data_IF_910607664341
#
_entry.id   IF_910607664341
#
_cell.length_a   1.000
_cell.length_b   1.000
_cell.length_c   1.000
_cell.angle_alpha   90.00
_cell.angle_beta   90.00
_cell.angle_gamma   90.00
#
_symmetry.space_group_name_H-M   'P 1'
#
loop_
_entity.id
_entity.type
_entity.pdbx_description
1 polymer ?
#
# COMPACT_ATOMS: atom_id res chain seq x y z
N UNK A 1 -17.44 27.15 -9.54
CA UNK A 1 -17.44 27.06 -7.97
C UNK A 1 -17.94 25.88 -8.03
N UNK A 2 -16.95 24.73 -8.35
CA UNK A 2 -16.87 23.30 -7.94
C UNK A 2 -16.93 22.93 -6.72
N UNK A 3 -18.14 21.86 -6.51
CA UNK A 3 -18.64 21.68 -4.83
C UNK A 3 -17.27 20.35 -4.58
N UNK A 4 -16.15 21.37 -3.86
CA UNK A 4 -15.19 20.62 -3.48
C UNK A 4 -15.92 19.36 -2.41
N UNK A 5 -16.81 19.31 -1.78
CA UNK A 5 -16.96 18.18 -1.14
C UNK A 5 -17.73 16.72 -1.63
N UNK A 6 -18.20 17.11 -2.78
CA UNK A 6 -18.65 15.63 -3.95
C UNK A 6 -17.05 14.60 -4.36
N UNK A 7 -16.20 15.49 -4.54
CA UNK A 7 -14.72 14.73 -4.91
C UNK A 7 -13.98 14.32 -4.13
N UNK A 8 -13.99 14.84 -2.77
CA UNK A 8 -13.33 14.27 -1.44
C UNK A 8 -14.49 12.99 -1.19
N UNK A 9 -15.22 13.22 -1.39
CA UNK A 9 -16.20 11.86 -0.76
C UNK A 9 -16.36 10.67 -1.77
N UNK A 10 -15.93 10.92 -2.65
CA UNK A 10 -15.85 9.62 -3.90
C UNK A 10 -14.42 8.92 -4.01
N UNK A 11 -13.37 10.10 -3.50
CA UNK A 11 -11.98 9.62 -3.81
C UNK A 11 -12.23 8.67 -2.30
N UNK A 12 -12.51 9.19 -1.09
CA UNK A 12 -12.47 8.40 0.38
C UNK A 12 -13.44 6.80 0.16
N UNK A 13 -14.37 6.79 -0.87
CA UNK A 13 -15.28 5.58 -1.23
C UNK A 13 -14.77 4.62 -1.87
N UNK A 14 -13.56 5.01 -2.90
CA UNK A 14 -12.51 4.14 -3.81
C UNK A 14 -11.83 3.44 -3.15
N UNK A 15 -11.10 4.58 -2.48
CA UNK A 15 -9.90 4.15 -1.34
C UNK A 15 -10.83 3.17 -0.35
N UNK A 16 -11.85 3.56 0.17
CA UNK A 16 -12.66 2.47 1.13
C UNK A 16 -12.89 1.26 0.32
N UNK A 17 -13.51 0.91 -0.83
CA UNK A 17 -13.53 -0.38 -1.61
C UNK A 17 -12.65 -1.06 -1.81
N UNK A 18 -11.26 0.31 -2.45
CA UNK A 18 -9.76 -0.50 -2.16
C UNK A 18 -9.73 -1.48 -1.15
N UNK A 19 -9.60 -0.67 0.13
CA UNK A 19 -9.25 -1.26 1.74
C UNK A 19 -10.29 -2.65 1.73
N UNK A 20 -11.44 -2.77 1.43
CA UNK A 20 -12.16 -3.83 1.80
C UNK A 20 -11.49 -4.66 0.85
N UNK A 21 -10.51 -4.63 -0.28
CA UNK A 21 -10.27 -5.65 -0.72
C UNK A 21 -8.88 -6.70 0.09
N UNK A 22 -8.64 -5.49 1.13
CA UNK A 22 -7.02 -6.60 1.93
C UNK A 22 -7.65 -7.80 2.71
N UNK A 23 -6.61 -8.91 2.02
CA UNK A 23 -6.79 -9.70 3.04
C UNK A 23 -5.94 -10.14 4.34
N UNK A 24 -6.21 -11.01 5.17
CA UNK A 24 -5.60 -11.06 6.16
C UNK A 24 -4.53 -12.34 5.80
N UNK A 25 -2.94 -11.54 6.49
CA UNK A 25 -2.36 -12.54 5.91
C UNK A 25 -2.39 -13.89 6.73
N UNK A 26 -1.67 -15.15 6.47
CA UNK A 26 -1.44 -16.09 7.46
C UNK A 26 -3.04 -17.07 7.91
N UNK A 27 -3.78 -16.93 7.60
CA UNK A 27 -5.02 -17.56 7.87
C UNK A 27 -5.46 -17.52 9.22
N UNK A 28 -4.95 -16.71 10.26
CA UNK A 28 -5.57 -16.63 11.42
C UNK A 28 -7.08 -15.91 11.15
N UNK A 29 -8.39 -16.65 12.15
CA UNK A 29 -9.48 -16.23 12.36
C UNK A 29 -9.60 -15.22 13.28
N UNK A 30 -9.03 -14.17 12.92
CA UNK A 30 -9.20 -12.40 13.05
C UNK A 30 -10.86 -12.29 13.19
N UNK A 31 -11.28 -11.86 14.63
CA UNK A 31 -12.35 -11.12 14.76
C UNK A 31 -13.05 -10.18 13.67
N UNK A 32 -14.27 -10.31 12.85
CA UNK A 32 -13.96 -8.98 12.24
C UNK A 32 -13.98 -7.48 12.25
N UNK A 33 -14.05 -7.03 13.94
CA UNK A 33 -13.99 -5.76 13.83
C UNK A 33 -12.49 -6.03 13.61
N UNK A 34 -11.36 -6.70 14.20
CA UNK A 34 -9.65 -6.29 13.79
C UNK A 34 -9.72 -6.92 12.55
N UNK A 35 -10.43 -7.27 11.69
CA UNK A 35 -10.06 -7.10 10.62
C UNK A 35 -10.87 -6.11 9.42
N UNK A 36 -11.46 -5.41 9.86
CA UNK A 36 -11.72 -4.54 9.05
C UNK A 36 -10.96 -3.17 9.70
N UNK A 37 -10.15 -3.12 11.30
CA UNK A 37 -9.34 -2.38 11.74
C UNK A 37 -7.77 -2.48 10.76
N UNK A 38 -7.50 -3.22 10.48
CA UNK A 38 -6.27 -3.86 9.79
C UNK A 38 -6.28 -3.34 8.57
N UNK A 39 -7.56 -3.59 7.76
CA UNK A 39 -7.94 -3.37 6.28
C UNK A 39 -7.88 -1.95 6.54
N UNK A 40 -8.40 -1.02 7.32
CA UNK A 40 -8.10 0.33 7.28
C UNK A 40 -6.84 0.98 7.53
N UNK A 41 -6.10 0.61 8.27
CA UNK A 41 -4.54 0.73 9.02
C UNK A 41 -4.06 0.10 7.55
N UNK A 42 -3.94 -0.61 7.06
CA UNK A 42 -3.51 -1.21 5.41
C UNK A 42 -3.83 0.34 4.61
N UNK A 43 -4.70 0.73 4.55
CA UNK A 43 -5.04 1.45 3.41
C UNK A 43 -4.82 2.79 3.67
N UNK A 44 -4.66 3.68 5.11
CA UNK A 44 -3.89 4.46 5.47
C UNK A 44 -2.58 4.64 5.03
N UNK A 45 -1.60 3.15 5.24
CA UNK A 45 -0.20 2.80 5.26
C UNK A 45 0.03 3.04 4.06
N UNK A 46 -0.53 2.41 2.95
CA UNK A 46 -0.49 2.78 1.78
C UNK A 46 -0.50 3.55 1.08
N UNK A 47 -1.00 4.75 1.81
CA UNK A 47 -1.41 6.42 1.41
C UNK A 47 -2.64 6.35 0.19
N UNK A 48 -3.67 5.48 0.49
CA UNK A 48 -4.80 5.20 -0.20
C UNK A 48 -6.18 6.22 0.67
N UNK A 49 -5.88 6.42 1.83
CA UNK A 49 -6.22 7.56 2.16
C UNK A 49 -5.58 8.25 3.09
N UNK A 50 -5.50 9.82 2.58
CA UNK A 50 -4.51 10.80 3.42
C UNK A 50 -4.84 11.74 4.80
N UNK A 51 -4.09 11.87 5.43
CA UNK A 51 -4.01 13.05 6.63
C UNK A 51 -5.01 13.98 5.71
N UNK A 52 -6.08 14.43 6.80
CA UNK A 52 -7.11 15.42 6.63
C UNK A 52 -8.44 15.38 5.79
N UNK A 53 -8.29 14.06 5.33
CA UNK A 53 -9.08 13.37 4.66
C UNK A 53 -10.24 13.35 5.46
N UNK A 54 -11.84 13.28 5.11
CA UNK A 54 -12.72 13.05 5.89
C UNK A 54 -13.15 11.18 5.32
N UNK A 55 -13.52 10.72 6.41
CA UNK A 55 -14.37 9.25 5.95
C UNK A 55 -15.85 9.51 5.43
N UNK A 56 -16.23 8.43 4.79
CA UNK A 56 -17.79 8.08 4.70
C UNK A 56 -18.15 8.31 5.96
N UNK A 57 -19.62 8.36 5.63
CA UNK A 57 -20.47 8.00 7.07
C UNK A 57 -20.71 6.45 7.60
N UNK A 58 -20.33 6.47 8.86
CA UNK A 58 -20.31 5.09 9.39
C UNK A 58 -20.95 4.17 8.70
N UNK A 59 -22.39 4.41 8.74
CA UNK A 59 -23.66 3.88 7.65
C UNK A 59 -22.97 2.93 5.85
N UNK A 60 -22.64 4.18 5.48
CA UNK A 60 -21.76 3.55 4.59
C UNK A 60 -20.71 2.86 4.67
N UNK A 61 -19.81 3.16 5.46
CA UNK A 61 -18.33 2.19 5.97
C UNK A 61 -19.30 1.01 5.87
N UNK A 62 -20.18 1.12 6.66
CA UNK A 62 -20.37 -0.44 7.49
C UNK A 62 -21.14 -1.01 6.46
N UNK A 63 -21.73 -0.80 5.74
CA UNK A 63 -22.09 -1.57 3.94
C UNK A 63 -21.36 -1.54 3.20
N UNK A 64 -20.07 -0.96 2.83
CA UNK A 64 -19.52 -1.36 1.76
C UNK A 64 -18.21 -2.65 2.51
N UNK A 65 -18.07 -2.33 3.93
CA UNK A 65 -17.45 -3.28 4.41
C UNK A 65 -18.02 -4.72 4.71
N UNK A 66 -19.28 -4.47 4.91
CA UNK A 66 -19.74 -5.89 4.93
C UNK A 66 -20.31 -6.21 6.77
N UNK A 67 -19.86 -5.53 7.24
CA UNK A 67 -19.96 -5.53 8.53
C UNK A 67 -21.26 -4.56 9.51
N UNK A 68 -21.35 -4.69 10.81
CA UNK A 68 -22.30 -4.00 11.43
C UNK A 68 -21.78 -2.69 11.97
N UNK A 69 -22.74 -1.90 11.62
CA UNK A 69 -22.47 -0.45 12.48
C UNK A 69 -21.34 -0.25 14.32
N UNK A 70 -22.01 -1.52 14.80
CA UNK A 70 -21.10 -2.32 15.83
C UNK A 70 -19.91 -2.07 15.86
N UNK A 71 -19.43 -2.99 14.95
CA UNK A 71 -18.52 -3.82 14.62
C UNK A 71 -17.53 -2.38 14.16
N UNK A 72 -18.33 -1.88 12.72
CA UNK A 72 -17.34 -0.48 12.08
C UNK A 72 -16.87 0.50 13.47
N UNK A 73 -17.31 0.92 14.45
CA UNK A 73 -17.20 1.47 15.62
C UNK A 73 -16.36 0.97 16.37
N UNK A 74 -16.39 0.05 16.81
CA UNK A 74 -15.10 -0.96 17.45
C UNK A 74 -13.93 -0.79 16.51
N UNK A 75 -13.80 -1.03 15.74
CA UNK A 75 -12.31 -0.53 14.75
C UNK A 75 -12.23 0.59 14.44
N UNK A 76 -12.93 1.85 14.37
CA UNK A 76 -12.69 2.84 14.26
C UNK A 76 -12.14 3.39 15.73
N UNK A 77 -12.76 2.75 17.06
CA UNK A 77 -12.20 3.15 18.12
C UNK A 77 -11.02 2.78 18.68
N UNK A 78 -10.12 1.69 18.01
CA UNK A 78 -8.94 0.92 17.54
C UNK A 78 -8.08 2.04 16.79
N UNK A 79 -8.68 2.32 15.93
CA UNK A 79 -7.81 3.17 14.96
C UNK A 79 -7.89 5.02 16.12
N UNK A 80 -8.84 4.97 16.43
CA UNK A 80 -8.70 6.49 16.93
C UNK A 80 -7.34 6.58 18.33
N UNK A 81 -7.48 5.14 19.00
CA UNK A 81 -6.87 5.31 20.00
C UNK A 81 -5.47 4.91 19.39
N UNK A 82 -4.96 4.55 18.32
CA UNK A 82 -3.50 4.33 17.88
C UNK A 82 -3.13 5.81 17.48
N UNK A 83 -4.01 7.01 17.27
CA UNK A 83 -4.15 8.32 16.75
C UNK A 83 -3.51 8.06 15.31
N UNK A 84 -4.48 7.21 14.36
CA UNK A 84 -4.85 6.99 12.59
C UNK A 84 -6.08 7.83 12.25
N UNK A 85 -7.00 8.18 13.17
CA UNK A 85 -8.41 8.58 13.00
C UNK A 85 -8.67 9.87 14.24
N UNK A 86 -8.96 10.98 13.66
CA UNK A 86 -9.84 11.94 14.44
C UNK A 86 -10.98 12.06 14.15
N UNK A 87 -11.96 12.69 15.34
CA UNK A 87 -13.50 13.03 15.24
C UNK A 87 -13.05 15.00 15.25
N UNK A 88 -14.07 15.41 14.55
CA UNK A 88 -14.32 17.10 14.73
C UNK A 88 -15.78 17.24 14.57
N UNK A 89 -16.37 17.87 15.65
CA UNK A 89 -17.85 17.75 16.05
C UNK A 89 -18.29 19.25 15.22
N UNK A 90 -19.79 19.17 15.01
CA UNK A 90 -20.35 20.49 14.55
C UNK A 90 -20.50 19.98 12.86
N UNK A 91 -21.42 20.99 11.97
CA UNK A 91 -21.72 20.80 11.03
C UNK A 91 -20.81 20.45 9.78
N UNK A 92 -20.70 19.35 9.14
CA UNK A 92 -19.86 18.64 8.50
C UNK A 92 -18.43 18.30 9.17
N UNK A 93 -18.96 18.08 10.94
CA UNK A 93 -18.21 17.05 11.08
C UNK A 93 -18.28 15.30 10.97
N UNK A 94 -17.62 14.74 11.96
CA UNK A 94 -17.25 13.15 11.43
C UNK A 94 -15.79 12.47 11.66
N UNK A 95 -15.43 11.47 11.22
CA UNK A 95 -14.01 10.70 11.39
C UNK A 95 -13.15 11.22 10.52
N UNK A 96 -11.94 11.17 10.08
CA UNK A 96 -11.35 11.75 9.33
C UNK A 96 -9.62 11.38 10.11
N UNK A 97 -8.86 10.90 8.53
CA UNK A 97 -7.71 10.43 9.06
C UNK A 97 -6.76 11.53 9.65
N UNK A 98 -6.42 11.21 10.82
CA UNK A 98 -5.23 12.30 11.69
C UNK A 98 -4.03 12.51 11.32
N UNK A 99 -3.76 11.24 10.99
CA UNK A 99 -1.71 10.59 10.95
C UNK A 99 -1.68 9.25 10.05
N UNK A 100 -0.65 9.01 10.02
CA UNK A 100 -0.10 7.93 9.71
C UNK A 100 0.91 7.43 10.50
N UNK A 101 1.08 6.35 10.71
CA UNK A 101 1.83 5.37 11.91
C UNK A 101 3.29 5.39 11.00
N UNK A 102 4.51 6.18 11.91
CA UNK A 102 5.58 5.61 11.94
C UNK A 102 6.30 4.34 11.64
N UNK A 103 7.17 4.62 10.54
CA UNK A 103 7.71 3.55 10.52
C UNK A 103 8.58 3.13 11.10
N UNK A 104 8.86 2.07 12.08
CA UNK A 104 9.81 1.72 13.51
C UNK A 104 10.14 0.68 13.03
N UNK A 105 11.75 0.20 12.78
CA UNK A 105 12.33 -0.77 12.69
C UNK A 105 12.17 -2.02 13.82
N UNK A 106 11.53 -1.78 14.44
CA UNK A 106 11.26 -2.75 15.44
C UNK A 106 10.02 -3.64 15.26
N UNK A 107 9.13 -2.74 14.20
CA UNK A 107 7.73 -3.18 13.80
C UNK A 107 7.89 -4.04 12.52
N UNK A 108 8.88 -3.75 11.70
CA UNK A 108 9.36 -4.21 10.76
C UNK A 108 9.56 -5.60 11.20
N UNK A 109 10.76 -5.71 12.22
CA UNK A 109 11.53 -6.60 12.75
C UNK A 109 10.38 -8.06 13.28
N UNK A 110 9.27 -7.44 13.80
CA UNK A 110 8.21 -8.01 14.31
C UNK A 110 7.66 -8.86 13.64
N UNK A 111 7.05 -8.38 12.42
CA UNK A 111 6.18 -8.49 11.43
C UNK A 111 7.24 -9.34 10.65
N UNK A 112 8.33 -9.56 9.87
CA UNK A 112 9.42 -10.03 9.50
C UNK A 112 9.62 -10.89 10.58
N UNK A 113 9.79 -11.72 11.63
CA UNK A 113 10.31 -12.39 12.92
C UNK A 113 8.54 -13.49 12.47
N UNK A 114 7.43 -12.65 12.17
CA UNK A 114 6.06 -13.68 12.18
C UNK A 114 5.90 -14.72 10.73
N UNK A 115 6.57 -14.43 9.46
CA UNK A 115 6.54 -14.59 8.65
C UNK A 115 7.28 -16.16 8.17
N UNK A 116 6.67 -16.77 7.33
CA UNK A 116 7.95 -17.87 7.15
C UNK A 116 8.80 -17.40 5.40
N UNK A 117 10.06 -18.01 5.62
CA UNK A 117 10.48 -17.53 4.45
C UNK A 117 10.14 -18.18 3.21
N UNK A 118 9.35 -19.20 3.22
CA UNK A 118 8.06 -19.90 2.05
C UNK A 118 7.25 -18.70 1.47
N UNK A 119 6.76 -18.57 2.67
CA UNK A 119 5.34 -17.24 1.97
C UNK A 119 6.06 -16.22 2.15
N UNK A 120 7.15 -15.98 2.27
CA UNK A 120 7.78 -14.39 1.32
C UNK A 120 7.76 -14.86 0.35
N UNK A 121 8.67 -15.64 -0.20
CA UNK A 121 9.21 -15.64 -1.53
C UNK A 121 7.93 -16.24 -2.92
N UNK A 122 6.65 -16.60 -1.71
CA UNK A 122 5.74 -16.91 -2.75
C UNK A 122 5.47 -15.52 -2.81
N UNK A 123 4.97 -14.39 -2.04
CA UNK A 123 4.36 -13.00 -1.80
C UNK A 123 5.32 -12.40 -2.75
N UNK A 124 6.33 -12.62 -3.09
CA UNK A 124 7.80 -11.83 -3.72
C UNK A 124 7.31 -12.18 -5.30
N UNK A 125 6.80 -13.29 -5.68
CA UNK A 125 6.94 -14.48 -6.65
C UNK A 125 5.67 -13.75 -7.53
N UNK A 126 4.67 -13.72 -6.45
CA UNK A 126 2.94 -13.25 -6.85
C UNK A 126 3.04 -11.11 -6.96
N UNK A 127 4.32 -10.51 -6.42
CA UNK A 127 4.15 -9.14 -6.17
C UNK A 127 5.02 -8.64 -8.09
N UNK A 128 6.17 -9.56 -8.15
CA UNK A 128 7.02 -9.61 -9.40
C UNK A 128 5.87 -10.09 -10.63
N UNK A 129 5.07 -11.32 -10.56
CA UNK A 129 4.26 -11.46 -11.67
C UNK A 129 3.10 -10.77 -12.06
N UNK A 130 2.42 -9.94 -10.99
CA UNK A 130 1.11 -9.37 -10.87
C UNK A 130 1.63 -7.96 -11.39
N UNK A 131 3.26 -7.05 -11.07
CA UNK A 131 3.62 -5.83 -11.37
C UNK A 131 3.80 -6.12 -12.98
N UNK A 132 4.67 -7.26 -13.27
CA UNK A 132 5.01 -7.19 -14.64
C UNK A 132 4.00 -7.22 -15.43
N UNK A 133 2.73 -8.22 -14.86
CA UNK A 133 1.64 -7.74 -16.19
C UNK A 133 0.91 -6.65 -16.27
N UNK A 134 1.10 -6.10 -14.94
CA UNK A 134 0.13 -4.78 -14.88
C UNK A 134 0.88 -3.54 -15.35
N UNK A 135 2.42 -3.71 -15.53
CA UNK A 135 3.54 -2.77 -16.67
C UNK A 135 2.83 -2.66 -17.91
N UNK A 136 3.10 -4.27 -18.24
CA UNK A 136 2.89 -4.54 -19.68
C UNK A 136 1.95 -4.25 -20.70
N UNK A 137 0.45 -4.28 -19.56
CA UNK A 137 -0.78 -3.74 -20.24
C UNK A 137 -0.83 -2.27 -19.98
N UNK A 138 -0.15 -1.51 -19.00
CA UNK A 138 -0.13 -0.11 -18.61
C UNK A 138 0.33 0.85 -20.04
N UNK A 139 1.83 -0.01 -20.43
CA UNK A 139 2.13 0.51 -21.80
C UNK A 139 1.51 0.57 -23.25
N UNK A 140 0.39 -0.14 -23.15
CA UNK A 140 -0.43 -0.88 -24.27
C UNK A 140 -1.96 -0.16 -24.21
N UNK A 141 -2.47 0.43 -22.89
CA UNK A 141 -3.02 1.08 -22.60
C UNK A 141 -3.37 2.31 -22.01
N UNK A 142 -2.05 2.82 -21.52
CA UNK A 142 -2.25 3.97 -20.48
C UNK A 142 -2.63 5.17 -21.10
N UNK A 143 -3.34 6.08 -21.40
CA UNK A 143 -3.66 6.93 -22.32
C UNK A 143 -2.67 8.59 -21.45
N UNK A 144 -2.73 9.34 -21.99
CA UNK A 144 -2.38 10.63 -21.54
C UNK A 144 -2.44 10.84 -20.05
N UNK A 145 -3.64 11.24 -19.62
CA UNK A 145 -4.09 11.04 -18.17
C UNK A 145 -3.26 10.16 -17.18
N UNK A 146 -3.04 8.65 -17.14
CA UNK A 146 -2.79 7.78 -16.75
C UNK A 146 -1.06 8.45 -17.09
N UNK A 147 -0.50 8.50 -18.07
CA UNK A 147 1.10 8.39 -17.67
C UNK A 147 1.36 9.43 -16.69
N UNK A 148 0.42 10.75 -17.15
CA UNK A 148 0.92 11.91 -16.40
C UNK A 148 0.76 11.40 -15.20
N UNK A 149 -0.18 10.70 -14.56
CA UNK A 149 -0.39 10.34 -13.17
C UNK A 149 0.78 9.34 -12.73
N UNK A 150 1.21 8.23 -13.35
CA UNK A 150 2.29 7.63 -13.02
C UNK A 150 3.45 8.17 -12.67
N UNK A 151 4.10 9.06 -13.59
CA UNK A 151 5.08 10.68 -13.89
C UNK A 151 4.99 11.31 -12.46
N UNK A 152 3.44 11.66 -12.13
CA UNK A 152 3.10 12.50 -11.18
C UNK A 152 3.78 11.41 -9.75
N UNK A 153 3.50 10.25 -9.19
CA UNK A 153 3.48 9.53 -8.32
C UNK A 153 4.98 9.14 -8.09
N UNK A 154 5.70 9.12 -9.18
CA UNK A 154 7.26 9.16 -9.22
C UNK A 154 8.13 10.22 -8.88
N UNK A 155 7.50 10.96 -9.21
CA UNK A 155 8.06 12.09 -8.93
C UNK A 155 8.01 12.08 -7.09
N UNK A 156 6.96 11.82 -6.55
CA UNK A 156 6.76 11.88 -5.30
C UNK A 156 7.27 11.14 -4.45
N UNK A 157 7.91 9.72 -5.06
CA UNK A 157 8.88 8.85 -4.50
C UNK A 157 10.01 9.63 -4.22
N UNK A 158 10.42 9.91 -5.50
CA UNK A 158 11.70 10.38 -5.60
C UNK A 158 12.22 11.33 -4.30
N UNK A 159 11.04 12.40 -4.08
CA UNK A 159 10.92 13.92 -3.22
C UNK A 159 10.40 13.51 -1.79
N UNK A 160 10.38 12.09 -1.37
CA UNK A 160 10.16 12.12 -0.22
C UNK A 160 11.62 11.49 0.44
N UNK A 161 11.55 12.09 1.71
CA UNK A 161 12.79 11.44 2.63
C UNK A 161 12.67 10.92 3.98
N UNK A 162 11.01 10.77 4.48
CA UNK A 162 10.40 10.22 5.46
C UNK A 162 10.45 8.90 5.19
N UNK A 163 10.84 7.82 6.31
CA UNK A 163 10.22 6.00 5.76
C UNK A 163 8.77 5.57 5.46
N UNK A 164 7.63 6.24 6.35
CA UNK A 164 6.64 6.49 6.01
C UNK A 164 6.12 6.82 4.44
N UNK A 165 6.87 7.99 4.11
CA UNK A 165 6.01 8.92 3.21
C UNK A 165 6.62 7.74 1.65
N UNK A 166 7.80 7.49 2.07
CA UNK A 166 8.73 6.59 0.90
C UNK A 166 7.42 5.22 0.75
N UNK A 167 7.51 4.31 1.82
CA UNK A 167 6.46 3.41 1.77
C UNK A 167 5.21 4.08 1.15
N UNK A 168 4.42 5.00 1.62
CA UNK A 168 3.17 5.16 1.06
C UNK A 168 3.43 5.70 -0.73
N UNK A 169 4.43 6.43 -0.90
CA UNK A 169 4.44 6.71 -2.28
C UNK A 169 5.11 5.59 -3.28
N UNK A 170 5.38 4.23 -2.93
CA UNK A 170 5.74 3.05 -3.14
C UNK A 170 5.05 2.42 -3.83
N UNK A 171 4.15 2.13 -2.85
CA UNK A 171 3.26 1.51 -2.81
C UNK A 171 1.65 2.03 -3.98
N UNK A 172 1.84 3.37 -3.83
CA UNK A 172 0.65 4.29 -4.77
C UNK A 172 1.04 4.24 -6.22
N UNK A 173 2.85 4.14 -6.58
CA UNK A 173 2.99 4.35 -7.93
C UNK A 173 2.85 2.75 -8.30
N UNK A 174 3.24 1.61 -7.43
CA UNK A 174 3.08 0.25 -7.88
C UNK A 174 1.13 -0.02 -8.25
N UNK A 175 0.51 0.59 -7.30
CA UNK A 175 -1.11 0.49 -7.46
C UNK A 175 -1.44 1.40 -8.39
N UNK A 176 -0.91 2.28 -8.77
CA UNK A 176 -0.77 3.00 -10.52
C UNK A 176 -0.66 2.46 -11.77
N UNK A 177 0.09 1.47 -11.41
CA UNK A 177 0.48 0.45 -12.82
C UNK A 177 -1.00 -0.36 -13.51
N UNK A 178 -1.86 -0.76 -12.18
CA UNK A 178 -2.85 -1.61 -12.33
C UNK A 178 -4.03 -0.33 -12.62
N UNK A 179 -3.93 0.51 -12.43
CA UNK A 179 -4.73 1.70 -13.22
C UNK A 179 -4.46 2.09 -14.42
N UNK A 180 -3.16 2.00 -14.41
CA UNK A 180 -2.80 2.80 -15.91
C UNK A 180 -3.03 1.41 -16.79
N UNK A 181 -3.20 0.00 -15.90
CA UNK A 181 -3.70 -0.81 -16.92
C UNK A 181 -4.90 -0.93 -17.65
N UNK A 182 -5.64 -0.27 -17.03
CA UNK A 182 -7.23 -0.59 -17.06
C UNK A 182 -7.74 -1.83 -16.84
N UNK A 183 -7.31 -2.29 -15.65
CA UNK A 183 -7.24 -3.67 -15.02
C UNK A 183 -7.80 -3.59 -13.82
N UNK A 184 -9.00 -3.79 -13.49
CA UNK A 184 -9.34 -3.31 -11.58
C UNK A 184 -8.95 -5.11 -11.47
N UNK A 185 -9.20 -5.95 -12.04
CA UNK A 185 -8.44 -7.32 -11.16
C UNK A 185 -7.10 -7.16 -10.81
N UNK A 186 -5.64 -6.49 -11.70
CA UNK A 186 -4.66 -6.34 -11.42
C UNK A 186 -4.32 -5.21 -10.32
N UNK A 187 -5.47 -4.17 -10.24
CA UNK A 187 -5.45 -3.13 -9.46
C UNK A 187 -5.40 -3.90 -7.95
N UNK A 188 -6.91 -4.66 -7.68
CA UNK A 188 -7.23 -5.33 -6.82
C UNK A 188 -6.01 -6.25 -6.13
N UNK A 189 -5.68 -7.04 -7.14
CA UNK A 189 -3.87 -7.91 -6.78
C UNK A 189 -3.13 -7.25 -6.16
N UNK A 190 -2.74 -5.98 -6.93
CA UNK A 190 -1.64 -5.04 -6.48
C UNK A 190 -2.15 -4.66 -4.92
N UNK A 191 -3.28 -4.31 -4.55
CA UNK A 191 -3.25 -3.82 -3.48
C UNK A 191 -3.13 -4.84 -2.04
N UNK A 192 -3.97 -5.94 -2.46
CA UNK A 192 -3.29 -7.32 -1.72
C UNK A 192 -2.08 -7.30 -1.69
N UNK A 193 -1.23 -7.12 -2.50
CA UNK A 193 0.17 -7.70 -2.48
C UNK A 193 0.81 -7.04 -1.52
N UNK A 194 0.79 -4.97 -1.94
CA UNK A 194 0.61 -4.01 -1.33
C UNK A 194 0.38 -3.85 0.45
N UNK A 195 -0.61 -4.28 0.38
CA UNK A 195 -1.17 -4.82 1.89
C UNK A 195 0.34 -5.85 3.27
N UNK A 196 0.53 -6.28 2.33
CA UNK A 196 1.52 -7.57 2.85
C UNK A 196 2.34 -6.95 2.56
N UNK A 197 3.36 -6.51 1.42
CA UNK A 197 4.69 -6.07 1.46
C UNK A 197 4.86 -4.67 2.20
N UNK A 198 4.00 -4.11 1.59
CA UNK A 198 4.50 -2.46 3.05
C UNK A 198 4.90 -2.23 4.09
N UNK A 199 4.29 -3.08 5.14
CA UNK A 199 5.00 -3.26 6.54
C UNK A 199 6.41 -3.94 6.59
N UNK A 200 6.56 -4.58 5.53
CA UNK A 200 8.33 -5.16 5.20
C UNK A 200 9.45 -4.27 4.76
N UNK A 201 8.64 -3.09 4.20
CA UNK A 201 9.86 -2.32 3.55
C UNK A 201 9.78 -1.02 4.03
N UNK A 202 11.14 0.11 3.59
CA UNK A 202 11.33 1.43 3.93
C UNK A 202 11.32 1.49 5.59
N UNK A 203 11.91 0.52 6.13
CA UNK A 203 12.41 1.39 7.49
C UNK A 203 14.03 2.11 7.14
N UNK A 204 14.65 2.30 8.04
CA UNK A 204 15.78 3.04 8.03
C UNK A 204 16.98 2.06 7.34
N UNK A 205 17.11 0.67 7.69
CA UNK A 205 17.88 0.11 6.41
C UNK A 205 17.63 0.25 5.48
N UNK A 206 16.33 0.61 4.48
CA UNK A 206 16.27 0.82 2.88
C UNK A 206 15.95 2.43 2.46
N UNK A 207 16.66 3.40 3.73
CA UNK A 207 17.01 4.55 2.97
C UNK A 207 18.37 4.86 1.76
N UNK A 208 19.05 3.92 2.28
CA UNK A 208 20.29 4.10 1.05
C UNK A 208 19.75 2.90 -0.04
N UNK A 209 18.89 2.72 -0.74
CA UNK A 209 18.30 2.31 -1.73
C UNK A 209 17.22 2.97 -2.66
N UNK A 210 17.33 3.74 -1.87
CA UNK A 210 16.04 4.93 -2.48
C UNK A 210 16.20 5.41 -4.06
N UNK A 211 17.62 5.54 -4.15
CA UNK A 211 18.59 5.95 -5.14
C UNK A 211 18.24 5.27 -5.99
N UNK A 212 18.21 3.74 -5.94
CA UNK A 212 17.98 2.69 -6.69
C UNK A 212 16.77 2.40 -6.76
N UNK A 213 16.26 2.38 -6.66
CA UNK A 213 14.46 2.39 -6.89
C UNK A 213 14.08 3.59 -7.61
N UNK A 214 14.55 4.45 -7.05
CA UNK A 214 13.94 6.06 -8.29
C UNK A 214 14.39 5.44 -9.37
N UNK A 215 15.58 5.19 -10.17
CA UNK A 215 16.41 4.98 -11.06
C UNK A 215 15.39 3.85 -12.24
N UNK A 216 15.05 2.77 -11.11
CA UNK A 216 13.94 1.81 -11.53
C UNK A 216 12.86 2.32 -12.09
N UNK A 217 12.12 2.58 -10.97
CA UNK A 217 11.09 3.56 -11.13
C UNK A 217 10.61 4.28 -12.46
N UNK A 218 11.53 5.29 -12.53
CA UNK A 218 12.48 6.74 -13.76
C UNK A 218 12.18 5.34 -15.10
N UNK A 219 12.90 4.14 -15.15
CA UNK A 219 13.21 3.58 -16.29
C UNK A 219 11.69 2.56 -16.64
N UNK A 220 11.27 2.17 -15.48
CA UNK A 220 10.04 1.64 -16.06
C UNK A 220 8.72 2.02 -16.36
N UNK A 221 9.01 3.85 -15.82
CA UNK A 221 7.79 4.83 -16.28
C UNK A 221 8.24 5.16 -18.06
N UNK A 222 9.19 5.70 -18.38
CA UNK A 222 9.52 5.27 -19.69
C UNK A 222 9.71 4.77 -20.71
N UNK A 223 9.81 2.92 -20.39
CA UNK A 223 9.28 1.94 -20.76
C UNK A 223 7.94 1.99 -21.27
N UNK A 224 6.75 2.05 -20.39
CA UNK A 224 5.69 2.70 -20.26
C UNK A 224 4.72 3.64 -21.47
N UNK A 225 5.64 4.43 -21.02
CA UNK A 225 5.31 5.64 -21.78
C UNK A 225 5.82 5.43 -23.59
N UNK A 226 6.81 4.72 -23.63
CA UNK A 226 6.99 4.51 -24.81
C UNK A 226 6.25 3.61 -25.71
N UNK A 227 5.55 2.56 -24.81
CA UNK A 227 4.97 1.51 -25.27
C UNK A 227 5.50 0.31 -25.54
N UNK A 228 6.84 0.55 -24.97
CA UNK A 228 7.61 -0.78 -24.76
C UNK A 228 7.29 -2.24 -24.14
N UNK A 229 6.34 -3.13 -24.25
CA UNK A 229 5.57 -3.64 -23.66
C UNK A 229 6.42 -4.75 -22.65
N UNK A 230 7.34 -5.47 -23.53
CA UNK A 230 7.78 -6.62 -23.01
C UNK A 230 9.43 -5.59 -21.88
N UNK A 231 10.01 -4.76 -22.25
CA UNK A 231 10.70 -3.91 -21.35
C UNK A 231 10.12 -3.64 -19.98
N UNK A 232 8.80 -3.11 -20.48
CA UNK A 232 8.68 -3.22 -19.32
C UNK A 232 7.72 -4.02 -18.18
N UNK A 233 7.57 -5.05 -18.68
CA UNK A 233 7.38 -6.38 -17.87
C UNK A 233 8.71 -6.50 -17.14
N UNK A 234 9.44 -6.71 -18.25
CA UNK A 234 10.63 -7.33 -17.47
C UNK A 234 11.36 -6.21 -16.43
N UNK A 235 11.43 -4.57 -16.79
CA UNK A 235 11.89 -4.32 -15.75
C UNK A 235 10.97 -3.93 -14.38
N UNK A 236 9.83 -4.15 -14.53
CA UNK A 236 9.04 -4.10 -13.70
C UNK A 236 9.02 -5.48 -12.53
N UNK A 237 9.12 -6.76 -13.20
CA UNK A 237 9.82 -8.27 -12.31
C UNK A 237 10.70 -8.40 -11.97
N UNK A 238 12.39 -7.60 -12.58
CA UNK A 238 13.43 -7.14 -12.02
C UNK A 238 13.39 -6.54 -10.43
N UNK A 239 12.26 -5.22 -10.71
CA UNK A 239 12.68 -4.37 -9.79
C UNK A 239 12.03 -4.82 -8.20
N UNK A 240 10.80 -6.00 -8.57
CA UNK A 240 10.25 -6.59 -7.38
C UNK A 240 11.26 -8.21 -7.02
N UNK A 241 11.99 -8.43 -7.97
CA UNK A 241 12.69 -9.56 -7.03
C UNK A 241 14.27 -8.85 -6.44
N UNK A 242 14.28 -7.31 -6.61
CA UNK A 242 15.43 -6.86 -6.22
C UNK A 242 15.11 -6.35 -4.82
N UNK A 243 13.81 -6.07 -5.01
CA UNK A 243 13.26 -5.56 -3.53
C UNK A 243 13.18 -6.97 -2.51
N UNK A 244 12.17 -7.99 -3.17
CA UNK A 244 12.25 -9.72 -2.61
C UNK A 244 13.60 -9.75 -1.89
N UNK A 245 14.70 -9.68 -2.25
CA UNK A 245 15.72 -10.29 -1.95
C UNK A 245 16.59 -9.57 -0.87
N UNK A 246 15.87 -8.37 -0.79
CA UNK A 246 16.23 -7.14 0.65
C UNK A 246 15.58 -7.64 1.55
N UNK A 247 14.49 -8.02 1.20
CA UNK A 247 13.45 -8.22 2.45
C UNK A 247 13.96 -9.65 2.85
N UNK A 248 14.56 -10.39 2.02
CA UNK A 248 14.46 -11.91 2.07
C UNK A 248 15.91 -11.69 2.69
N UNK A 249 16.89 -11.14 3.12
CA UNK A 249 18.10 -10.80 3.43
C UNK A 249 17.51 -10.58 4.81
N UNK A 250 17.21 -9.02 5.01
CA UNK A 250 16.74 -8.83 6.64
C UNK A 250 16.09 -9.84 7.26
N UNK A 251 15.04 -10.62 6.79
CA UNK A 251 14.31 -11.48 7.65
C UNK A 251 15.24 -12.53 7.95
N UNK A 252 16.34 -13.04 7.27
CA UNK A 252 17.50 -14.00 7.79
C UNK A 252 18.61 -13.63 8.26
N UNK A 253 18.95 -11.99 8.50
CA UNK A 253 19.71 -11.78 9.43
C UNK A 253 19.15 -11.58 10.88
N UNK A 254 17.72 -11.16 10.93
CA UNK A 254 17.13 -11.45 11.96
C UNK A 254 16.83 -12.49 12.59
N UNK A 255 16.84 -13.64 11.69
CA UNK A 255 16.70 -15.34 12.09
C UNK A 255 17.92 -15.30 12.88
N UNK A 256 19.16 -14.85 12.33
CA UNK A 256 20.36 -15.39 12.25
C UNK A 256 20.74 -14.61 13.80
N UNK A 257 20.52 -13.13 14.16
CA UNK A 257 20.81 -12.71 15.10
C UNK A 257 20.26 -13.43 16.40
N UNK A 258 18.64 -13.28 16.42
CA UNK A 258 17.85 -14.21 17.47
C UNK A 258 18.31 -15.80 17.76
N UNK A 259 18.71 -16.27 16.89
CA UNK A 259 19.74 -17.86 16.81
C UNK A 259 21.08 -17.73 18.13
N UNK A 260 21.40 -16.59 17.67
CA UNK A 260 22.77 -16.15 18.51
C UNK A 260 22.74 -15.57 19.96
N UNK A 261 21.30 -15.16 20.02
CA UNK A 261 21.27 -14.84 21.66
C UNK A 261 20.25 -15.45 22.68
N UNK A 262 19.80 -16.64 21.89
CA UNK A 262 19.29 -17.63 22.82
C UNK A 262 20.46 -18.25 23.56
N UNK A 263 19.70 -18.69 24.63
CA UNK A 263 21.18 -19.15 25.91
C UNK A 263 21.35 -20.28 25.75
#
# INVERSE_FOLDING_TARGET
>A
MVDSTGVLGSVSLRALEMAAQVRTPGGEVLGRAEQVTRQLESAIGMGLMNPGERLPPESVMAEHLGVSPLTLRQSLAVLRSRGLLGTRRGRGGGSYVAGILPVREADIARELRSQRSDDLRDLIDLAAATAGSAARLASQRADDQDLRRLRSLGRRFRDCTEPHMLRQADARLHIGLGVAAQSRRLTSLLIQVHAELSPLTWGDAWLDEQGAAVGEHEGLLDMIATGDAAAAEELAIAHFEREGALIIDQHLAILTSDLADAP
#
